data_IF_991851588513
#
_entry.id   IF_991851588513
#
_cell.length_a   1.000
_cell.length_b   1.000
_cell.length_c   1.000
_cell.angle_alpha   90.00
_cell.angle_beta   90.00
_cell.angle_gamma   90.00
#
_symmetry.space_group_name_H-M   'P 1'
#
loop_
_entity.id
_entity.type
_entity.pdbx_description
1 polymer ?
#
# COMPACT_ATOMS: atom_id res chain seq x y z
N UNK A 1 35.57 -50.95 12.22
CA UNK A 1 34.56 -50.41 12.68
C UNK A 1 34.26 -49.16 12.05
N UNK A 2 33.77 -48.69 10.72
CA UNK A 2 34.11 -47.16 10.79
C UNK A 2 32.95 -46.54 9.60
N UNK A 3 31.75 -47.03 9.88
CA UNK A 3 30.23 -46.58 9.56
C UNK A 3 29.47 -46.11 9.72
N UNK A 4 29.66 -45.89 11.28
CA UNK A 4 28.29 -45.24 12.03
C UNK A 4 28.56 -43.62 12.59
N UNK A 5 29.92 -43.19 11.88
CA UNK A 5 30.13 -41.73 11.78
C UNK A 5 29.64 -41.08 10.78
N UNK A 6 29.14 -41.18 9.64
CA UNK A 6 29.19 -40.53 8.13
C UNK A 6 27.25 -40.54 8.45
N UNK A 7 26.77 -41.52 9.05
CA UNK A 7 25.17 -41.69 9.20
C UNK A 7 25.04 -39.99 9.81
N UNK A 8 25.48 -39.91 11.10
CA UNK A 8 25.57 -39.14 12.23
C UNK A 8 25.11 -37.68 11.58
N UNK A 9 26.70 -37.18 10.83
CA UNK A 9 26.72 -35.80 9.99
C UNK A 9 26.08 -35.41 8.91
N UNK A 10 25.68 -36.17 8.31
CA UNK A 10 24.58 -36.19 7.28
C UNK A 10 23.45 -36.36 7.94
N UNK A 11 22.95 -36.52 9.74
CA UNK A 11 21.52 -36.39 10.08
C UNK A 11 21.54 -35.20 10.58
N UNK A 12 22.22 -34.25 11.18
CA UNK A 12 23.06 -33.04 11.15
C UNK A 12 22.90 -32.15 10.60
N UNK A 13 23.52 -32.45 9.14
CA UNK A 13 23.38 -31.29 8.38
C UNK A 13 22.31 -31.51 7.87
N UNK A 14 21.39 -32.04 7.47
CA UNK A 14 19.98 -32.48 7.11
C UNK A 14 19.05 -31.52 8.09
N UNK A 15 19.28 -31.62 9.39
CA UNK A 15 18.72 -30.84 10.64
C UNK A 15 18.89 -29.23 10.62
N UNK A 16 19.84 -28.84 10.22
CA UNK A 16 20.45 -27.58 9.96
C UNK A 16 19.92 -27.49 8.80
N UNK A 17 19.81 -27.52 7.73
CA UNK A 17 19.47 -27.21 6.75
C UNK A 17 17.85 -26.86 6.59
N UNK A 18 17.11 -27.65 7.05
CA UNK A 18 15.40 -28.07 7.54
C UNK A 18 15.43 -26.82 8.53
N UNK A 19 16.60 -26.67 9.60
CA UNK A 19 16.09 -25.27 10.63
C UNK A 19 16.24 -24.26 10.00
N UNK A 20 17.34 -24.00 8.48
CA UNK A 20 17.45 -22.69 8.31
C UNK A 20 16.26 -21.95 7.25
N UNK A 21 15.56 -23.05 6.58
CA UNK A 21 14.06 -22.71 6.23
C UNK A 21 13.04 -22.03 6.54
N UNK A 22 12.99 -22.37 8.32
CA UNK A 22 12.25 -21.52 9.29
C UNK A 22 12.15 -20.10 9.52
N UNK A 23 12.66 -19.47 8.80
CA UNK A 23 13.14 -17.71 8.64
C UNK A 23 12.06 -17.02 7.27
N UNK A 24 11.93 -18.19 6.22
CA UNK A 24 10.54 -17.67 5.54
C UNK A 24 9.29 -17.73 6.19
N UNK A 25 9.33 -16.84 7.37
CA UNK A 25 7.98 -16.61 8.12
C UNK A 25 7.06 -16.10 7.00
N UNK A 26 6.35 -17.27 6.06
CA UNK A 26 5.26 -16.64 5.16
C UNK A 26 4.50 -15.63 5.97
N UNK A 27 4.10 -14.08 5.95
CA UNK A 27 3.30 -13.10 6.50
C UNK A 27 1.79 -13.45 5.91
N UNK A 28 1.67 -14.85 6.02
CA UNK A 28 -0.08 -14.65 5.49
C UNK A 28 -1.19 -13.88 5.98
N UNK A 29 -0.84 -12.81 7.00
CA UNK A 29 -1.66 -12.45 7.53
C UNK A 29 -1.90 -10.50 7.08
N UNK A 30 -1.20 -9.93 6.20
CA UNK A 30 -1.41 -8.86 5.59
C UNK A 30 -1.83 -9.27 4.72
N UNK A 31 -2.70 -7.66 4.46
CA UNK A 31 -3.84 -7.90 2.91
C UNK A 31 -2.41 -7.15 2.03
N UNK A 32 -2.96 -7.82 0.30
CA UNK A 32 -2.27 -7.91 -0.48
C UNK A 32 -3.40 -7.45 -1.42
N UNK A 33 -2.66 -5.82 -2.05
CA UNK A 33 -3.73 -4.89 -3.56
C UNK A 33 -3.15 -4.69 -4.24
N UNK A 34 -3.43 -4.70 -5.12
CA UNK A 34 -3.41 -3.97 -6.57
C UNK A 34 -3.97 -2.79 -6.35
N UNK A 35 -2.62 -1.50 -6.35
CA UNK A 35 -3.12 -0.04 -6.53
C UNK A 35 -3.27 0.39 -7.63
N UNK A 36 -4.71 1.35 -7.64
CA UNK A 36 -4.97 1.40 -9.67
C UNK A 36 -4.59 3.12 -9.49
N UNK A 37 -4.89 3.50 -10.84
CA UNK A 37 -4.75 4.84 -11.02
C UNK A 37 -6.08 5.64 -10.09
N UNK A 38 -5.70 6.66 -9.55
CA UNK A 38 -6.33 8.00 -9.33
C UNK A 38 -8.15 7.64 -10.27
N UNK A 39 -8.83 7.88 -9.90
CA UNK A 39 -10.54 8.44 -10.64
C UNK A 39 -10.84 9.37 -9.85
N UNK A 40 -11.96 9.63 -10.62
CA UNK A 40 -13.16 10.54 -9.94
C UNK A 40 -12.40 12.37 -9.69
N UNK A 41 -11.40 12.85 -10.34
CA UNK A 41 -10.43 14.17 -10.58
C UNK A 41 -11.35 15.01 -10.42
N UNK A 42 -11.62 16.00 -9.43
CA UNK A 42 -11.85 17.31 -9.41
C UNK A 42 -10.75 18.31 -8.95
N UNK A 43 -10.91 19.67 -9.70
CA UNK A 43 -10.03 20.46 -9.48
C UNK A 43 -10.94 21.43 -9.08
N UNK A 44 -10.10 22.51 -7.73
CA UNK A 44 -11.18 23.74 -7.20
C UNK A 44 -10.02 24.67 -6.79
N UNK A 45 -10.53 25.96 -7.76
CA UNK A 45 -9.31 26.93 -7.27
C UNK A 45 -10.17 27.92 -6.60
N UNK A 46 -9.30 28.45 -5.52
CA UNK A 46 -10.04 29.72 -4.63
C UNK A 46 -8.99 30.49 -3.96
N UNK A 47 -9.48 31.55 -4.49
CA UNK A 47 -8.46 33.08 -4.45
C UNK A 47 -8.94 33.50 -3.16
N UNK A 48 -7.25 33.61 -2.21
CA UNK A 48 -8.05 34.21 -1.20
C UNK A 48 -7.48 35.93 -1.42
N UNK A 49 -8.20 36.58 -0.82
CA UNK A 49 -8.57 37.93 -1.04
C UNK A 49 -8.23 38.80 0.50
N UNK A 50 -7.26 39.57 0.54
CA UNK A 50 -7.59 40.83 1.76
C UNK A 50 -8.61 41.28 2.31
N UNK A 51 -8.93 42.05 3.09
CA UNK A 51 -9.62 43.34 3.39
C UNK A 51 -10.29 44.15 2.39
N UNK A 52 -9.26 44.37 1.66
CA UNK A 52 -9.57 45.33 0.67
C UNK A 52 -9.79 44.93 -0.72
N UNK A 53 -9.69 43.64 -1.03
CA UNK A 53 -10.62 43.17 -2.11
C UNK A 53 -9.29 42.62 -2.80
N UNK A 54 -7.70 42.83 -2.37
CA UNK A 54 -6.58 42.26 -3.38
C UNK A 54 -6.23 41.08 -3.12
N UNK A 55 -6.18 40.11 -4.37
CA UNK A 55 -6.17 39.01 -4.35
C UNK A 55 -4.19 38.40 -3.62
N UNK A 56 -4.39 37.70 -2.73
CA UNK A 56 -3.17 37.48 -1.57
C UNK A 56 -2.29 35.85 -2.03
N UNK A 57 -3.54 34.88 -2.47
CA UNK A 57 -3.32 33.73 -2.86
C UNK A 57 -4.38 33.36 -3.37
N UNK A 58 -3.61 32.04 -4.87
CA UNK A 58 -4.02 31.15 -5.03
C UNK A 58 -4.05 29.75 -4.63
N UNK A 59 -5.44 29.20 -4.13
CA UNK A 59 -5.36 28.04 -3.50
C UNK A 59 -5.57 26.83 -4.12
N UNK A 60 -4.89 25.72 -4.99
CA UNK A 60 -5.53 24.42 -5.84
C UNK A 60 -5.78 23.86 -5.15
N UNK A 61 -7.07 23.05 -5.38
CA UNK A 61 -7.78 21.78 -4.42
C UNK A 61 -8.02 20.95 -5.19
N UNK A 62 -7.18 19.66 -5.11
CA UNK A 62 -7.30 18.45 -5.82
C UNK A 62 -7.60 17.30 -5.13
N UNK A 63 -8.65 16.75 -5.46
CA UNK A 63 -9.89 15.98 -5.16
C UNK A 63 -9.83 14.66 -6.16
N UNK A 64 -9.91 13.23 -4.81
CA UNK A 64 -9.74 12.31 -5.70
C UNK A 64 -9.59 11.43 -5.39
N UNK A 65 -9.63 10.01 -6.04
CA UNK A 65 -10.04 8.54 -5.40
C UNK A 65 -9.00 7.64 -5.91
N UNK A 66 -8.24 6.94 -5.13
CA UNK A 66 -7.21 6.18 -5.71
C UNK A 66 -7.97 4.92 -5.05
N UNK A 67 -8.20 3.62 -6.04
CA UNK A 67 -8.47 2.41 -5.71
C UNK A 67 -7.90 1.46 -5.69
N UNK A 68 -8.28 0.79 -4.03
CA UNK A 68 -7.69 -0.63 -4.10
C UNK A 68 -8.17 -1.89 -4.04
N UNK A 69 -7.45 -2.48 -5.02
CA UNK A 69 -8.10 -3.65 -5.48
C UNK A 69 -7.44 -5.27 -4.67
N UNK A 70 -8.44 -5.65 -3.56
CA UNK A 70 -7.64 -7.01 -3.01
C UNK A 70 -7.44 -7.84 -4.05
N UNK A 71 -6.17 -8.99 -3.58
CA UNK A 71 -5.83 -9.50 -4.51
C UNK A 71 -6.19 -11.16 -4.35
N UNK A 72 -6.91 -12.11 -5.24
CA UNK A 72 -7.16 -13.63 -4.80
C UNK A 72 -5.82 -14.40 -3.89
N UNK A 73 -6.76 -14.42 -2.35
CA UNK A 73 -6.34 -15.22 -1.40
C UNK A 73 -5.75 -14.22 -1.00
N UNK A 74 -6.06 -12.71 -0.72
CA UNK A 74 -5.46 -11.81 0.65
C UNK A 74 -6.03 -12.39 1.39
N UNK A 75 -5.33 -12.22 2.82
CA UNK A 75 -6.40 -11.72 3.90
C UNK A 75 -6.39 -10.26 4.03
N UNK A 76 -8.15 -10.77 5.03
CA UNK A 76 -8.54 -9.11 5.75
C UNK A 76 -7.43 -8.26 6.51
N UNK A 77 -7.17 -7.26 6.19
CA UNK A 77 -6.49 -6.12 7.34
C UNK A 77 -6.57 -4.70 7.03
N UNK A 78 -5.67 -4.04 7.36
CA UNK A 78 -5.38 -2.49 6.65
C UNK A 78 -4.55 -2.21 5.76
N UNK A 79 -4.88 -1.38 4.81
CA UNK A 79 -3.56 -1.08 3.82
C UNK A 79 -3.11 0.56 3.78
N UNK A 80 -1.97 1.07 3.73
CA UNK A 80 -1.98 2.88 4.14
C UNK A 80 -0.97 3.12 2.93
N UNK A 81 -1.46 4.02 2.12
CA UNK A 81 -0.44 4.18 0.62
C UNK A 81 0.28 5.26 1.14
N UNK A 82 1.36 5.37 0.70
CA UNK A 82 2.75 6.13 1.68
C UNK A 82 3.37 6.68 -0.16
N UNK A 83 3.32 8.24 0.41
CA UNK A 83 3.74 8.83 -0.27
C UNK A 83 4.94 9.85 0.17
N UNK A 84 5.93 9.61 -0.37
CA UNK A 84 7.53 10.09 0.31
C UNK A 84 7.09 9.76 2.09
N UNK A 85 7.35 11.17 3.07
CA UNK A 85 7.59 10.63 4.17
C UNK A 85 5.85 10.97 5.04
N UNK A 86 4.83 11.13 4.17
CA UNK A 86 3.77 10.85 4.31
C UNK A 86 2.82 9.88 4.29
N UNK A 87 2.19 8.80 5.71
CA UNK A 87 1.12 8.25 4.98
C UNK A 87 -0.14 8.90 4.73
N UNK A 88 -0.65 8.66 3.75
CA UNK A 88 -1.15 9.32 3.03
C UNK A 88 -2.63 9.56 3.22
N UNK A 89 -3.48 7.88 3.27
CA UNK A 89 -4.37 7.16 3.40
C UNK A 89 -4.70 5.98 4.02
N UNK A 90 -5.23 5.60 4.66
CA UNK A 90 -5.84 4.16 4.92
C UNK A 90 -6.94 3.41 4.61
N UNK A 91 -7.15 2.01 4.37
CA UNK A 91 -8.58 1.58 3.74
C UNK A 91 -8.64 0.24 4.91
N UNK A 92 -9.52 -0.78 5.19
CA UNK A 92 -9.50 -1.66 5.97
C UNK A 92 -10.04 -2.75 4.48
N UNK A 93 -9.37 -3.60 4.38
CA UNK A 93 -9.41 -4.66 3.00
C UNK A 93 -10.03 -5.91 3.64
N UNK A 94 -11.51 -6.36 3.11
CA UNK A 94 -11.94 -7.63 3.74
C UNK A 94 -10.89 -8.79 3.42
N UNK A 95 -11.18 -10.32 3.34
CA UNK A 95 -10.26 -11.04 3.14
C UNK A 95 -11.55 -11.55 1.36
N UNK A 96 -10.38 -11.80 1.03
CA UNK A 96 -10.34 -11.90 -0.86
C UNK A 96 -10.30 -14.22 -0.75
N UNK A 97 -11.15 -14.37 -1.03
CA UNK A 97 -10.88 -15.95 -1.55
C UNK A 97 -9.79 -16.40 -2.73
N UNK A 98 -9.53 -17.35 -2.57
CA UNK A 98 -8.66 -17.93 -3.82
C UNK A 98 -9.69 -18.58 -5.18
N UNK A 99 -10.45 -18.78 -4.80
CA UNK A 99 -11.40 -19.45 -5.86
C UNK A 99 -11.88 -18.78 -6.86
N UNK A 100 -12.13 -17.47 -7.12
CA UNK A 100 -12.78 -16.29 -8.27
C UNK A 100 -12.44 -15.17 -8.06
N UNK A 101 -12.04 -14.72 -9.06
CA UNK A 101 -11.59 -13.40 -9.04
C UNK A 101 -13.13 -12.16 -8.97
N UNK A 102 -13.79 -12.98 -9.52
CA UNK A 102 -15.24 -12.24 -9.51
C UNK A 102 -15.65 -12.15 -8.20
N UNK A 103 -15.59 -13.04 -7.07
CA UNK A 103 -15.94 -12.71 -5.95
C UNK A 103 -15.89 -11.50 -4.83
N UNK A 104 -14.04 -11.40 -5.23
CA UNK A 104 -13.84 -10.31 -4.25
C UNK A 104 -14.70 -8.63 -4.41
N UNK A 105 -15.30 -8.56 -3.30
CA UNK A 105 -15.28 -6.89 -3.70
C UNK A 105 -14.72 -6.01 -3.87
N UNK A 106 -14.67 -5.87 -5.52
CA UNK A 106 -13.46 -5.43 -6.47
C UNK A 106 -12.75 -4.36 -6.07
N UNK A 107 -13.49 -3.30 -5.42
CA UNK A 107 -12.73 -1.93 -5.50
C UNK A 107 -13.00 -1.42 -3.81
N UNK A 108 -11.50 -0.43 -3.23
CA UNK A 108 -11.50 0.25 -2.24
C UNK A 108 -11.39 1.64 -2.18
N UNK A 109 -12.44 2.40 -2.62
CA UNK A 109 -11.76 3.60 -2.80
C UNK A 109 -11.25 4.32 -1.95
N UNK A 110 -10.50 5.11 -2.01
CA UNK A 110 -10.15 5.73 -1.45
C UNK A 110 -10.12 7.29 -1.53
N UNK A 111 -10.78 8.37 -0.60
CA UNK A 111 -10.47 9.74 -0.76
C UNK A 111 -9.44 10.46 -0.65
N UNK A 112 -9.04 11.21 -1.62
CA UNK A 112 -8.17 11.94 -0.82
C UNK A 112 -7.91 13.30 -1.63
N UNK A 113 -7.48 13.96 -0.74
CA UNK A 113 -7.10 15.87 -1.23
C UNK A 113 -6.09 16.29 -0.95
N UNK A 114 -5.59 16.78 -2.06
CA UNK A 114 -4.25 17.64 -1.64
C UNK A 114 -4.29 18.94 -2.40
N UNK A 115 -3.67 19.93 -1.30
CA UNK A 115 -4.02 21.50 -1.41
C UNK A 115 -2.30 22.01 -1.74
N UNK A 116 -2.47 22.91 -2.75
CA UNK A 116 -1.57 23.72 -2.91
C UNK A 116 -1.60 25.22 -3.56
N UNK A 117 -0.04 26.12 -2.76
CA UNK A 117 -0.64 27.69 -3.42
C UNK A 117 0.89 27.98 -3.72
N UNK A 118 1.39 28.87 -3.95
CA UNK A 118 0.33 29.81 -4.65
C UNK A 118 0.18 29.30 -6.41
N UNK A 119 1.16 28.03 -6.70
CA UNK A 119 1.38 27.63 -8.14
C UNK A 119 0.65 26.34 -8.64
N UNK A 120 0.30 26.57 -9.59
CA UNK A 120 -0.56 24.95 -9.65
C UNK A 120 0.67 24.24 -10.05
N UNK A 121 0.76 23.10 -9.48
CA UNK A 121 1.39 21.94 -9.47
C UNK A 121 1.25 20.89 -10.44
N UNK A 122 2.49 20.95 -11.18
CA UNK A 122 2.71 19.52 -12.08
C UNK A 122 1.87 18.22 -11.67
N UNK A 123 1.33 17.26 -12.60
CA UNK A 123 0.64 15.97 -12.56
C UNK A 123 1.28 14.84 -11.75
N UNK A 124 2.77 15.50 -12.13
CA UNK A 124 3.34 14.36 -11.08
C UNK A 124 4.14 14.74 -9.35
N UNK A 125 3.98 15.53 -9.00
CA UNK A 125 4.19 16.74 -7.77
C UNK A 125 4.04 15.57 -6.74
N UNK A 126 3.26 14.56 -6.70
CA UNK A 126 3.08 13.50 -6.17
C UNK A 126 3.28 11.79 -6.34
N UNK A 127 3.87 11.25 -5.19
CA UNK A 127 3.84 9.89 -6.06
C UNK A 127 3.66 8.89 -4.95
N UNK A 128 2.79 7.73 -5.56
CA UNK A 128 2.87 6.57 -4.39
C UNK A 128 3.63 5.60 -4.64
N UNK A 129 4.66 5.28 -4.23
CA UNK A 129 5.66 3.92 -4.66
C UNK A 129 5.50 3.04 -3.73
N UNK A 130 4.74 2.74 -2.38
CA UNK A 130 4.66 1.80 -1.39
C UNK A 130 3.31 1.89 -0.78
N UNK A 131 2.82 0.68 -0.20
CA UNK A 131 1.81 0.78 0.31
C UNK A 131 2.41 -0.20 1.79
N UNK A 132 1.68 0.40 3.10
CA UNK A 132 1.67 -0.50 4.52
C UNK A 132 0.84 -1.51 4.51
N UNK A 133 0.81 -2.63 4.19
CA UNK A 133 -0.01 -3.86 5.04
C UNK A 133 0.22 -4.32 6.70
N UNK A 134 -1.19 -3.89 7.14
CA UNK A 134 -1.53 -4.27 8.30
C UNK A 134 -2.45 -5.36 8.58
N UNK A 135 -2.31 -6.48 9.64
CA UNK A 135 -3.35 -7.31 10.07
C UNK A 135 -3.76 -6.73 10.93
N UNK A 136 -5.49 -6.86 11.04
CA UNK A 136 -6.35 -6.79 11.73
C UNK A 136 -6.25 -6.47 13.36
N UNK A 137 -5.56 -7.59 13.72
CA UNK A 137 -4.56 -7.77 15.00
C UNK A 137 -3.54 -6.97 15.22
N UNK A 138 -3.39 -6.64 14.20
CA UNK A 138 -1.48 -5.47 14.50
C UNK A 138 -0.40 -5.98 14.61
N UNK A 139 -0.74 -7.57 14.66
CA UNK A 139 0.86 -8.28 15.03
C UNK A 139 1.58 -8.38 14.01
N UNK A 140 1.13 -8.49 12.66
CA UNK A 140 1.91 -8.36 11.38
C UNK A 140 1.83 -7.09 10.57
N UNK A 141 2.88 -6.43 10.01
CA UNK A 141 3.10 -5.56 9.27
C UNK A 141 4.37 -5.31 8.36
N UNK A 142 3.96 -4.93 7.17
CA UNK A 142 4.71 -5.36 5.89
C UNK A 142 4.41 -4.08 4.94
N UNK A 143 5.63 -3.55 4.34
CA UNK A 143 5.66 -2.18 3.36
C UNK A 143 5.95 -3.52 1.74
N UNK A 144 4.85 -2.78 1.16
CA UNK A 144 5.16 -3.51 0.11
C UNK A 144 5.04 -2.20 -1.42
N UNK A 145 6.03 -2.54 -2.03
CA UNK A 145 6.30 -1.88 -3.27
C UNK A 145 5.22 -2.16 -4.21
N UNK A 146 5.46 -1.01 -4.75
CA UNK A 146 4.01 -0.79 -5.55
C UNK A 146 4.63 -0.46 -7.29
N UNK A 147 4.71 -1.85 -8.06
CA UNK A 147 5.74 -1.81 -9.35
C UNK A 147 5.31 -1.02 -10.06
N UNK A 148 4.21 -0.24 -9.92
CA UNK A 148 4.11 1.10 -11.33
C UNK A 148 3.69 2.22 -10.36
N UNK A 149 4.70 3.31 -9.96
CA UNK A 149 4.46 4.56 -9.40
C UNK A 149 2.89 4.60 -10.08
N UNK A 150 2.12 5.42 -8.78
CA UNK A 150 0.76 6.13 -9.31
C UNK A 150 1.01 7.46 -8.53
N UNK A 151 0.97 8.64 -9.93
CA UNK A 151 0.99 9.99 -9.61
C UNK A 151 0.15 10.16 -9.27
N UNK A 152 -0.25 11.23 -8.08
CA UNK A 152 -1.05 12.18 -8.24
C UNK A 152 -0.82 13.59 -7.86
N UNK A 153 -1.74 14.62 -7.37
CA UNK A 153 -1.60 15.93 -7.56
C UNK A 153 -0.95 16.50 -6.21
#
# INVERSE_FOLDING_TARGET
>A
MKRVRYGLIAATLVGLLLTGCSNFGLVFSTPTVSVASPENFQRTVTTEKDSAGNIVALIYTFQYEIVLNALPGSPAGRVFLRSGSVDVFGATIPSCPTTEKDFCPNRFPIKSEYRTGPSDPPPTATQITSYIAQSLNETAQKENAINYPVYVY
#
